data_IF_377840596783
#
_entry.id   IF_377840596783
#
_cell.length_a   1.000
_cell.length_b   1.000
_cell.length_c   1.000
_cell.angle_alpha   90.00
_cell.angle_beta   90.00
_cell.angle_gamma   90.00
#
_symmetry.space_group_name_H-M   'P 1'
#
loop_
_entity.id
_entity.type
_entity.pdbx_description
1 polymer ?
#
# COMPACT_ATOMS: atom_id res chain seq x y z
N UNK A 1 12.59 5.44 -11.31
CA UNK A 1 11.49 4.75 -11.09
C UNK A 1 11.28 4.41 -12.99
N UNK A 2 11.26 3.23 -13.40
CA UNK A 2 11.08 2.47 -14.73
C UNK A 2 9.52 2.71 -14.52
N UNK A 3 9.33 3.70 -15.98
CA UNK A 3 8.07 3.75 -16.65
C UNK A 3 7.61 2.09 -16.38
N UNK A 4 6.12 2.30 -16.39
CA UNK A 4 5.80 0.61 -16.72
C UNK A 4 5.55 0.61 -17.82
N UNK A 5 6.16 -0.28 -18.31
CA UNK A 5 6.01 -0.48 -20.07
C UNK A 5 4.47 -0.37 -20.50
N UNK A 6 4.32 0.86 -21.40
CA UNK A 6 3.05 1.12 -22.03
C UNK A 6 2.41 0.12 -22.87
N UNK A 7 3.04 -0.80 -23.53
CA UNK A 7 2.80 -2.43 -23.62
C UNK A 7 1.71 -3.15 -22.83
N UNK A 8 2.65 -3.39 -21.49
CA UNK A 8 1.87 -4.11 -20.45
C UNK A 8 0.71 -3.43 -20.00
N UNK A 9 0.54 -2.11 -19.58
CA UNK A 9 -0.99 -1.60 -19.50
C UNK A 9 -1.58 -1.87 -20.24
N UNK A 10 -1.39 -1.79 -21.29
CA UNK A 10 -2.29 -2.20 -22.52
C UNK A 10 -2.93 -3.58 -22.73
N UNK A 11 -1.57 -4.53 -22.48
CA UNK A 11 -2.39 -6.09 -22.45
C UNK A 11 -3.24 -6.05 -21.13
N UNK A 12 -2.58 -5.35 -20.04
CA UNK A 12 -3.57 -5.63 -18.90
C UNK A 12 -4.83 -5.12 -19.03
N UNK A 13 -4.97 -3.73 -19.70
CA UNK A 13 -6.26 -3.72 -20.27
C UNK A 13 -7.09 -4.42 -20.78
N UNK A 14 -6.58 -4.75 -22.17
CA UNK A 14 -7.44 -6.21 -22.61
C UNK A 14 -8.02 -7.44 -21.84
N UNK A 15 -7.46 -7.44 -21.07
CA UNK A 15 -7.10 -8.62 -20.60
C UNK A 15 -8.18 -8.89 -19.01
N UNK A 16 -8.56 -7.58 -18.57
CA UNK A 16 -9.51 -7.27 -18.06
C UNK A 16 -10.92 -7.09 -19.01
N UNK A 17 -10.93 -6.09 -19.74
CA UNK A 17 -12.03 -6.50 -20.86
C UNK A 17 -12.59 -7.59 -21.45
N UNK A 18 -12.09 -8.59 -21.14
CA UNK A 18 -12.59 -10.22 -21.43
C UNK A 18 -13.62 -10.29 -20.17
N UNK A 19 -13.13 -10.12 -18.91
CA UNK A 19 -13.78 -10.12 -17.62
C UNK A 19 -15.41 -9.60 -18.00
N UNK A 20 -16.45 -9.92 -17.08
CA UNK A 20 -17.33 -9.33 -16.56
C UNK A 20 -17.09 -8.24 -15.24
N UNK A 21 -17.83 -7.51 -15.82
CA UNK A 21 -17.25 -5.89 -14.95
C UNK A 21 -17.24 -6.26 -13.17
N UNK A 22 -17.99 -7.01 -12.69
CA UNK A 22 -17.93 -7.47 -11.40
C UNK A 22 -16.88 -7.90 -10.89
N UNK A 23 -15.92 -8.92 -11.66
CA UNK A 23 -14.83 -10.21 -11.64
C UNK A 23 -13.62 -8.85 -11.82
N UNK A 24 -13.68 -7.99 -12.82
CA UNK A 24 -13.01 -6.64 -12.80
C UNK A 24 -12.63 -6.37 -11.62
N UNK A 25 -13.55 -5.46 -11.42
CA UNK A 25 -13.40 -5.26 -10.20
C UNK A 25 -13.21 -5.45 -8.83
N UNK A 26 -12.91 -6.88 -8.30
CA UNK A 26 -13.15 -7.68 -7.63
C UNK A 26 -11.12 -8.14 -7.94
N UNK A 27 -11.19 -8.45 -9.00
CA UNK A 27 -9.45 -9.01 -9.50
C UNK A 27 -8.48 -7.38 -8.68
N UNK A 28 -9.01 -5.77 -9.21
CA UNK A 28 -8.72 -4.84 -9.25
C UNK A 28 -8.70 -4.43 -7.26
N UNK A 29 -9.58 -4.76 -6.48
CA UNK A 29 -9.73 -4.84 -5.24
C UNK A 29 -8.51 -5.98 -4.92
N UNK A 30 -8.42 -6.84 -5.17
CA UNK A 30 -7.45 -7.91 -4.59
C UNK A 30 -6.07 -7.36 -4.99
N UNK A 31 -5.71 -6.89 -5.83
CA UNK A 31 -4.28 -6.38 -6.41
C UNK A 31 -3.73 -4.88 -5.44
N UNK A 32 -5.04 -4.03 -5.08
CA UNK A 32 -4.23 -3.09 -4.57
C UNK A 32 -4.80 -3.03 -2.56
N UNK A 33 -5.64 -4.27 -2.41
CA UNK A 33 -4.86 -4.57 -0.89
C UNK A 33 -3.86 -5.24 -0.83
N UNK A 34 -3.34 -6.68 -1.53
CA UNK A 34 -1.84 -7.42 -1.89
C UNK A 34 -0.69 -6.53 -1.79
N UNK A 35 -0.87 -5.45 -2.55
CA UNK A 35 0.29 -4.72 -2.39
C UNK A 35 0.59 -3.59 -1.04
N UNK A 36 1.90 -3.42 -0.35
CA UNK A 36 2.79 -4.12 -1.24
C UNK A 36 3.44 -5.69 -0.24
N UNK A 37 2.14 -6.53 -0.62
CA UNK A 37 3.00 -7.83 0.89
C UNK A 37 3.95 -8.56 -0.12
N UNK A 38 4.04 -8.66 -1.40
CA UNK A 38 5.06 -9.70 -2.40
C UNK A 38 4.11 -9.73 -3.57
N UNK A 39 4.86 -9.48 -4.74
CA UNK A 39 4.27 -10.21 -6.36
C UNK A 39 3.37 -11.20 -5.95
N UNK A 40 4.42 -12.23 -5.47
CA UNK A 40 4.53 -13.95 -5.80
C UNK A 40 3.35 -14.07 -4.43
N UNK A 41 2.76 -13.23 -3.43
CA UNK A 41 1.54 -13.57 -2.85
C UNK A 41 0.07 -13.26 -3.42
N UNK A 42 0.15 -11.85 -3.72
CA UNK A 42 -0.88 -11.25 -4.56
C UNK A 42 -1.15 -12.03 -5.78
N UNK A 43 -0.08 -13.00 -6.27
CA UNK A 43 -0.25 -13.56 -7.48
C UNK A 43 -0.55 -15.13 -7.27
N UNK A 44 -0.91 -15.60 -5.63
CA UNK A 44 -1.34 -16.88 -5.37
C UNK A 44 -2.18 -16.83 -4.87
N UNK A 45 -3.05 -15.51 -4.09
CA UNK A 45 -4.24 -15.30 -3.73
C UNK A 45 -5.09 -14.70 -5.26
N UNK A 46 -4.59 -14.60 -6.30
CA UNK A 46 -5.43 -14.90 -7.44
C UNK A 46 -5.83 -15.67 -8.14
N UNK A 47 -4.80 -16.59 -7.94
CA UNK A 47 -4.57 -18.24 -8.60
C UNK A 47 -6.03 -18.82 -7.91
N UNK A 48 -6.13 -18.90 -6.57
CA UNK A 48 -6.98 -19.25 -5.41
C UNK A 48 -8.26 -18.89 -5.44
N UNK A 49 -8.32 -17.52 -6.27
CA UNK A 49 -9.91 -17.27 -6.66
C UNK A 49 -10.18 -17.21 -8.18
N UNK A 50 -9.57 -16.98 -8.62
CA UNK A 50 -9.89 -17.17 -10.16
C UNK A 50 -9.28 -18.44 -11.19
N UNK A 51 -8.68 -19.01 -10.18
CA UNK A 51 -8.38 -20.65 -11.16
C UNK A 51 -7.29 -20.16 -11.53
N UNK A 52 -6.37 -21.04 -12.14
CA UNK A 52 -4.83 -21.09 -12.83
C UNK A 52 -4.73 -20.13 -14.10
N UNK A 53 -4.59 -18.86 -13.66
CA UNK A 53 -4.23 -17.96 -14.92
C UNK A 53 -3.05 -18.03 -15.23
N UNK A 54 -2.40 -17.40 -16.04
CA UNK A 54 -1.16 -17.11 -16.66
C UNK A 54 -0.61 -16.00 -15.52
N UNK A 55 1.25 -16.13 -15.10
CA UNK A 55 1.66 -15.56 -14.45
C UNK A 55 1.79 -13.98 -15.53
N UNK A 56 1.82 -14.16 -16.15
CA UNK A 56 2.39 -13.27 -17.34
C UNK A 56 0.79 -11.69 -17.78
N UNK A 57 -0.71 -12.70 -17.69
CA UNK A 57 -1.76 -12.24 -17.19
C UNK A 57 -1.89 -11.08 -15.98
N UNK A 58 -1.42 -11.86 -14.87
CA UNK A 58 -1.45 -11.19 -13.88
C UNK A 58 -0.46 -10.06 -13.52
N UNK A 59 0.11 -9.92 -14.14
CA UNK A 59 1.40 -8.80 -13.85
C UNK A 59 1.17 -7.99 -15.17
N UNK A 60 0.39 -8.13 -15.77
CA UNK A 60 0.03 -7.08 -17.16
C UNK A 60 -1.10 -6.37 -15.94
N UNK A 61 -2.31 -7.11 -15.64
CA UNK A 61 -3.11 -6.37 -15.10
C UNK A 61 -2.53 -5.56 -13.38
N UNK A 62 -1.39 -5.76 -12.78
CA UNK A 62 -0.57 -5.51 -11.81
C UNK A 62 -0.43 -4.14 -12.78
N UNK A 63 0.47 -4.32 -13.63
CA UNK A 63 1.11 -2.92 -14.56
C UNK A 63 0.21 -2.23 -14.57
N UNK A 64 -1.54 -2.33 -15.16
CA UNK A 64 -2.24 -1.64 -15.77
C UNK A 64 -2.95 -1.00 -14.21
N UNK A 65 -3.00 -1.63 -13.08
CA UNK A 65 -3.54 -0.92 -11.64
C UNK A 65 -2.64 -0.17 -11.64
N UNK A 66 -1.47 -0.27 -11.22
CA UNK A 66 0.11 1.06 -10.74
C UNK A 66 -0.27 1.62 -11.99
N UNK A 67 -0.73 1.85 -13.43
CA UNK A 67 -0.93 2.94 -14.00
C UNK A 67 -1.82 4.03 -13.96
N UNK A 68 -2.91 3.10 -13.69
CA UNK A 68 -4.20 4.34 -13.22
C UNK A 68 -4.20 4.60 -12.33
N UNK A 69 -3.51 4.25 -10.97
CA UNK A 69 -2.84 4.97 -9.60
C UNK A 69 -1.87 6.06 -9.82
N UNK A 70 -1.27 5.41 -10.54
CA UNK A 70 0.26 6.94 -10.91
C UNK A 70 -0.69 8.01 -11.44
N UNK A 71 -1.83 7.82 -12.56
CA UNK A 71 -2.68 8.35 -13.18
C UNK A 71 -3.59 9.40 -12.12
N UNK A 72 -4.22 8.83 -11.22
CA UNK A 72 -5.18 9.82 -10.11
C UNK A 72 -4.48 10.38 -9.55
N UNK A 73 -2.93 10.11 -9.19
CA UNK A 73 -2.18 11.23 -8.28
C UNK A 73 -1.38 11.97 -9.08
N UNK A 74 -1.49 12.33 -10.18
CA UNK A 74 -1.18 13.48 -11.56
C UNK A 74 -2.92 13.99 -11.70
N UNK A 75 -3.34 13.55 -11.96
CA UNK A 75 -4.67 14.25 -13.29
C UNK A 75 -6.21 14.32 -12.30
N UNK A 76 -6.82 14.55 -12.97
CA UNK A 76 -8.26 14.98 -12.56
C UNK A 76 -9.34 13.27 -12.33
N UNK A 77 -10.00 12.92 -11.92
CA UNK A 77 -10.79 11.51 -12.29
C UNK A 77 -11.54 10.99 -13.38
N UNK A 78 -11.61 12.21 -14.19
CA UNK A 78 -12.42 12.80 -15.10
C UNK A 78 -11.46 12.76 -16.66
N UNK A 79 -10.52 12.43 -16.20
CA UNK A 79 -9.34 12.71 -17.21
C UNK A 79 -8.85 11.19 -17.31
N UNK A 80 -8.73 10.70 -16.68
CA UNK A 80 -8.14 9.14 -16.26
C UNK A 80 -9.03 8.64 -17.13
N UNK A 81 -10.80 8.53 -16.86
CA UNK A 81 -12.01 7.93 -17.81
C UNK A 81 -11.80 8.13 -18.88
N UNK A 82 -11.20 8.99 -19.16
CA UNK A 82 -11.42 9.62 -20.59
C UNK A 82 -9.99 8.82 -21.19
N UNK A 83 -9.17 8.54 -20.44
CA UNK A 83 -7.85 7.64 -20.65
C UNK A 83 -8.58 6.08 -20.90
N UNK A 84 -9.32 5.87 -19.80
CA UNK A 84 -9.76 4.21 -20.01
C UNK A 84 -11.09 4.22 -21.78
N UNK A 85 -11.74 4.97 -21.30
CA UNK A 85 -12.27 4.77 -22.52
C UNK A 85 -11.68 4.83 -24.28
N UNK A 86 -10.55 5.50 -24.15
CA UNK A 86 -9.32 5.24 -25.71
C UNK A 86 -8.86 4.22 -25.76
N UNK A 87 -8.51 3.37 -24.47
CA UNK A 87 -8.32 1.94 -24.47
C UNK A 87 -9.69 1.08 -24.66
N UNK A 88 -10.80 1.36 -24.90
CA UNK A 88 -11.61 0.79 -25.03
C UNK A 88 -12.95 0.20 -24.37
N UNK A 89 -12.71 0.92 -22.56
CA UNK A 89 -13.59 0.55 -22.10
C UNK A 89 -15.09 1.63 -22.43
N UNK A 90 -15.91 1.05 -21.47
CA UNK A 90 -17.63 1.84 -21.81
C UNK A 90 -17.37 2.75 -20.53
N UNK A 91 -18.30 4.16 -21.04
CA UNK A 91 -17.91 5.04 -19.81
C UNK A 91 -18.82 4.63 -18.64
N UNK A 92 -19.40 4.05 -18.22
CA UNK A 92 -19.75 3.26 -17.12
C UNK A 92 -18.69 2.58 -16.26
N UNK A 93 -18.20 1.05 -17.25
CA UNK A 93 -17.48 0.53 -16.84
C UNK A 93 -15.89 1.10 -16.48
N UNK A 94 -15.23 2.48 -17.11
CA UNK A 94 -14.24 3.26 -17.00
C UNK A 94 -14.56 4.26 -15.68
N UNK A 95 -16.10 4.44 -15.48
CA UNK A 95 -16.22 5.13 -14.15
C UNK A 95 -16.06 3.79 -12.89
N UNK A 96 -16.79 2.81 -12.73
CA UNK A 96 -16.50 1.77 -11.87
C UNK A 96 -15.27 1.30 -11.55
N UNK A 97 -14.03 1.53 -12.27
CA UNK A 97 -12.84 1.05 -12.52
C UNK A 97 -12.46 2.44 -11.45
N UNK A 98 -12.52 3.97 -11.77
CA UNK A 98 -11.94 4.72 -11.16
C UNK A 98 -12.26 5.08 -9.87
N UNK A 99 -14.04 4.90 -9.45
CA UNK A 99 -14.42 4.69 -8.10
C UNK A 99 -13.77 3.86 -7.68
N UNK A 100 -13.60 2.22 -7.95
CA UNK A 100 -13.48 0.94 -7.43
C UNK A 100 -11.59 1.68 -6.98
N UNK A 101 -11.05 1.87 -7.53
CA UNK A 101 -9.58 2.35 -7.28
C UNK A 101 -9.63 3.28 -6.28
N UNK A 102 -10.59 4.70 -6.53
CA UNK A 102 -10.55 5.59 -5.25
C UNK A 102 -10.91 5.32 -4.34
N UNK A 103 -12.19 4.25 -3.87
CA UNK A 103 -12.26 3.71 -2.84
C UNK A 103 -11.18 2.79 -2.38
N UNK A 104 -10.40 1.89 -2.72
CA UNK A 104 -9.42 1.23 -2.52
C UNK A 104 -7.91 1.57 -2.05
N UNK A 105 -8.19 2.91 -2.23
CA UNK A 105 -6.48 3.55 -2.15
C UNK A 105 -6.11 3.72 -0.49
N UNK A 106 -5.08 3.31 -0.52
CA UNK A 106 -4.70 3.37 0.88
C UNK A 106 -4.89 4.73 1.09
N UNK A 107 -5.00 4.56 2.29
CA UNK A 107 -4.86 6.21 2.95
C UNK A 107 -4.69 5.94 4.40
N UNK A 108 -4.24 7.34 4.60
CA UNK A 108 -3.74 7.54 6.22
C UNK A 108 -4.82 7.18 7.17
N UNK A 109 -6.30 7.35 7.19
CA UNK A 109 -7.34 7.55 7.69
C UNK A 109 -7.89 6.06 7.89
N UNK A 110 -7.44 5.14 6.47
CA UNK A 110 -7.69 3.66 6.42
C UNK A 110 -6.85 2.60 7.04
N UNK A 111 -5.43 3.34 7.11
CA UNK A 111 -4.52 2.37 7.42
C UNK A 111 -4.82 2.59 9.13
N UNK A 112 -5.11 3.56 9.68
CA UNK A 112 -5.85 3.61 11.19
C UNK A 112 -6.79 3.15 11.43
N UNK A 113 -7.83 3.48 10.72
CA UNK A 113 -8.95 2.71 10.87
C UNK A 113 -8.38 1.15 11.03
N UNK A 114 -7.87 0.43 10.31
CA UNK A 114 -7.43 -0.98 10.21
C UNK A 114 -6.32 -1.14 11.60
N UNK A 115 -5.67 -0.36 11.89
CA UNK A 115 -5.21 -0.75 13.28
C UNK A 115 -5.49 -0.32 14.48
N UNK A 116 -6.62 0.60 14.04
CA UNK A 116 -6.89 0.58 15.85
C UNK A 116 -7.87 -0.20 16.12
N UNK A 117 -8.50 -1.23 15.32
CA UNK A 117 -9.19 -2.84 15.42
C UNK A 117 -8.24 -3.60 16.67
N UNK A 118 -6.93 -3.13 16.50
CA UNK A 118 -5.93 -4.33 17.07
C UNK A 118 -5.71 -3.40 18.59
N UNK A 119 -6.17 -4.65 19.27
CA UNK A 119 -5.45 -4.24 20.81
C UNK A 119 -4.02 -3.68 20.92
N UNK A 120 -4.10 -3.21 22.72
CA UNK A 120 -2.57 -2.64 22.54
C UNK A 120 -1.62 -3.85 22.53
N UNK A 121 -1.20 -4.69 22.92
CA UNK A 121 -0.55 -5.80 22.92
C UNK A 121 -0.28 -6.11 21.60
N UNK A 122 -1.55 -6.17 20.75
CA UNK A 122 -1.21 -6.45 19.52
C UNK A 122 -0.73 -5.31 18.52
N UNK A 123 -0.43 -4.02 19.20
CA UNK A 123 -0.34 -3.13 18.26
C UNK A 123 1.44 -2.50 19.00
N UNK A 124 1.43 -2.60 20.57
CA UNK A 124 2.46 -2.60 20.84
C UNK A 124 3.93 -3.82 20.10
N UNK A 125 3.43 -4.75 20.04
CA UNK A 125 4.16 -6.07 19.15
C UNK A 125 4.32 -5.48 17.78
N UNK A 126 2.90 -5.18 17.18
CA UNK A 126 3.10 -4.68 15.69
C UNK A 126 4.39 -3.32 15.45
N UNK A 127 4.13 -2.25 16.40
CA UNK A 127 5.42 -1.48 16.51
C UNK A 127 6.80 -1.90 16.55
N UNK A 128 7.00 -2.87 17.79
CA UNK A 128 8.16 -3.28 17.61
C UNK A 128 9.16 -4.37 16.71
N UNK A 129 7.74 -4.92 16.26
CA UNK A 129 8.37 -6.28 15.25
C UNK A 129 8.23 -5.17 13.53
N UNK A 130 7.39 -3.95 13.35
CA UNK A 130 8.26 -3.44 11.72
C UNK A 130 9.38 -2.82 12.35
N UNK A 131 9.57 -2.48 13.59
CA UNK A 131 11.04 -1.15 13.37
C UNK A 131 12.06 -2.40 13.07
N UNK A 132 11.99 -3.86 13.52
CA UNK A 132 12.53 -4.64 12.70
C UNK A 132 12.63 -5.21 11.06
N UNK A 133 11.88 -5.39 10.64
CA UNK A 133 11.17 -4.97 9.70
C UNK A 133 12.05 -4.16 8.53
N UNK A 134 11.72 -2.97 9.14
CA UNK A 134 11.96 -1.36 8.77
C UNK A 134 13.22 -1.90 7.83
N UNK A 135 13.73 -2.19 9.51
CA UNK A 135 15.62 -2.19 9.57
C UNK A 135 16.76 -3.71 8.62
N UNK A 136 15.55 -4.59 8.45
CA UNK A 136 16.21 -5.56 7.49
C UNK A 136 16.07 -7.14 7.94
N UNK A 137 15.76 -6.88 9.38
CA UNK A 137 15.70 -8.52 10.36
C UNK A 137 14.68 -9.46 9.70
N UNK A 138 13.67 -9.21 8.56
CA UNK A 138 12.85 -10.08 7.92
C UNK A 138 13.58 -9.98 6.61
N UNK A 139 13.45 -11.53 5.90
CA UNK A 139 13.46 -11.72 4.41
C UNK A 139 12.09 -11.39 3.68
N UNK A 140 10.81 -10.90 4.26
CA UNK A 140 9.77 -10.64 3.46
C UNK A 140 8.63 -10.67 4.64
N UNK A 141 6.91 -10.11 3.92
CA UNK A 141 6.42 -9.63 4.89
C UNK A 141 5.45 -11.34 5.49
N UNK A 142 5.88 -12.53 4.36
CA UNK A 142 5.28 -13.55 5.05
C UNK A 142 6.02 -13.92 6.32
N UNK A 143 7.37 -13.51 6.49
CA UNK A 143 7.97 -14.29 7.45
C UNK A 143 7.49 -13.47 8.79
N UNK A 144 7.79 -12.41 8.65
CA UNK A 144 7.05 -10.81 9.35
C UNK A 144 5.50 -11.05 9.97
N UNK A 145 5.15 -11.81 9.03
CA UNK A 145 3.31 -11.67 9.34
C UNK A 145 2.92 -13.20 10.59
N UNK A 146 4.18 -14.08 10.26
CA UNK A 146 4.41 -15.43 11.20
C UNK A 146 5.34 -15.55 12.62
N UNK A 147 6.07 -14.40 12.38
CA UNK A 147 6.39 -13.71 13.98
C UNK A 147 5.09 -12.40 14.79
N UNK A 148 4.47 -11.64 14.22
CA UNK A 148 3.58 -10.86 15.01
C UNK A 148 2.59 -12.02 14.77
N UNK A 149 1.94 -13.06 13.94
CA UNK A 149 0.92 -13.76 14.69
C UNK A 149 -0.67 -12.56 14.03
N UNK A 150 -0.36 -11.84 13.00
CA UNK A 150 -1.20 -10.96 12.32
C UNK A 150 -1.54 -11.24 11.17
N UNK A 151 -3.06 -11.04 10.43
CA UNK A 151 -3.30 -10.96 9.11
C UNK A 151 -2.12 -10.07 8.25
N UNK A 152 -2.04 -10.25 7.20
CA UNK A 152 -1.07 -9.07 6.33
C UNK A 152 -1.55 -8.36 6.29
N UNK A 153 -3.12 -7.69 5.95
CA UNK A 153 -3.50 -6.40 5.75
C UNK A 153 -3.15 -5.56 7.11
N UNK A 154 -3.00 -5.83 8.38
CA UNK A 154 -2.25 -5.31 9.66
C UNK A 154 -1.37 -4.83 9.35
N UNK A 155 -0.46 -5.85 8.58
CA UNK A 155 1.17 -5.55 8.03
C UNK A 155 1.64 -4.55 7.14
N UNK A 156 0.74 -4.37 5.99
CA UNK A 156 0.79 -3.48 5.03
C UNK A 156 0.15 -2.24 5.55
N UNK A 157 -1.05 -2.20 6.59
CA UNK A 157 -1.30 -0.82 7.13
C UNK A 157 -0.14 -0.43 7.76
N UNK A 158 0.74 -1.16 9.05
CA UNK A 158 1.64 -0.57 9.67
C UNK A 158 3.04 -0.39 8.72
N UNK A 159 2.64 -1.16 7.72
CA UNK A 159 4.19 -0.14 6.40
C UNK A 159 3.80 1.43 6.56
N UNK A 160 2.84 1.07 5.69
CA UNK A 160 2.44 2.37 5.08
C UNK A 160 2.25 3.76 6.12
N UNK A 161 0.99 3.31 7.12
CA UNK A 161 1.32 4.39 8.41
C UNK A 161 2.47 4.81 8.79
N UNK A 162 3.38 3.67 9.77
CA UNK A 162 4.85 3.85 10.01
C UNK A 162 5.71 4.59 9.46
N UNK A 163 5.78 4.38 7.84
CA UNK A 163 6.70 4.84 7.23
C UNK A 163 6.42 6.35 6.77
N UNK A 164 5.02 6.80 6.38
CA UNK A 164 4.77 7.76 6.30
C UNK A 164 4.74 8.95 7.47
N UNK A 165 4.12 8.25 9.01
CA UNK A 165 4.23 9.33 10.06
C UNK A 165 5.77 9.28 10.75
N UNK A 166 6.78 8.13 10.55
CA UNK A 166 8.09 8.32 10.05
C UNK A 166 8.77 9.85 9.08
N UNK A 167 8.32 9.75 8.24
CA UNK A 167 9.21 10.65 7.51
C UNK A 167 8.51 12.63 7.28
N UNK A 168 6.89 12.48 8.02
CA UNK A 168 6.68 13.78 8.36
C UNK A 168 7.67 14.38 9.82
N UNK A 169 7.74 13.09 11.12
CA UNK A 169 8.57 13.18 11.96
C UNK A 169 10.00 14.23 11.62
N UNK A 170 10.80 13.19 10.40
CA UNK A 170 12.01 13.35 10.51
C UNK A 170 12.13 14.33 9.22
N UNK A 171 11.28 15.33 8.86
CA UNK A 171 11.10 16.09 7.60
C UNK A 171 10.74 17.67 8.63
N UNK A 172 10.68 17.52 10.42
CA UNK A 172 9.83 18.26 10.93
C UNK A 172 8.84 18.86 10.48
N UNK A 173 8.10 18.38 9.85
CA UNK A 173 6.68 18.49 9.34
C UNK A 173 6.27 18.53 10.76
N UNK A 174 6.13 17.61 11.79
CA UNK A 174 5.24 17.12 12.66
C UNK A 174 6.83 16.23 14.32
N UNK A 175 6.17 16.96 15.00
CA UNK A 175 6.92 16.21 16.37
C UNK A 175 6.45 15.05 16.43
N UNK A 176 6.95 14.06 17.46
CA UNK A 176 6.11 13.30 18.14
C UNK A 176 5.06 13.54 18.86
N UNK A 177 5.67 14.25 19.69
CA UNK A 177 4.27 14.94 20.83
C UNK A 177 3.43 15.47 19.96
N UNK A 178 2.86 16.01 18.62
CA UNK A 178 2.21 16.50 17.63
C UNK A 178 1.71 14.93 16.64
N UNK A 179 2.52 14.24 16.40
CA UNK A 179 1.73 13.11 16.27
C UNK A 179 0.72 12.20 17.32
N UNK A 180 1.15 12.26 18.53
CA UNK A 180 0.07 11.80 19.23
C UNK A 180 -1.10 12.05 19.77
N UNK A 181 -0.85 13.64 19.60
CA UNK A 181 -1.89 14.45 19.48
C UNK A 181 -3.36 14.19 18.21
N UNK A 182 -2.21 14.01 16.86
CA UNK A 182 -3.18 13.86 15.67
C UNK A 182 -3.44 11.70 15.72
N UNK A 183 -3.07 11.17 16.56
CA UNK A 183 -3.72 10.06 16.54
C UNK A 183 -4.82 9.46 17.04
N UNK A 184 -5.07 10.80 18.45
CA UNK A 184 -6.13 10.77 19.01
C UNK A 184 -7.10 11.36 18.47
N UNK A 185 -6.75 12.87 17.95
CA UNK A 185 -7.90 14.27 16.93
C UNK A 185 -7.91 13.60 15.82
N UNK A 186 -7.32 13.06 15.13
CA UNK A 186 -7.87 13.42 14.02
C UNK A 186 -8.14 11.79 13.46
N UNK A 187 -7.19 10.29 13.96
CA UNK A 187 -7.38 9.58 13.56
C UNK A 187 -8.03 8.53 14.39
N UNK A 188 -8.50 9.03 16.20
CA UNK A 188 -9.60 8.34 16.34
C UNK A 188 -9.50 7.87 17.60
N UNK A 189 -7.71 6.74 17.65
CA UNK A 189 -6.57 5.97 18.76
C UNK A 189 -7.28 6.10 19.67
N UNK A 190 -7.07 5.52 20.57
CA UNK A 190 -7.52 5.68 22.20
C UNK A 190 -6.16 6.04 22.72
N UNK A 191 -5.87 6.90 23.84
CA UNK A 191 -4.76 7.62 24.35
C UNK A 191 -3.87 6.54 24.69
N UNK A 192 -4.10 5.10 25.62
CA UNK A 192 -2.74 4.48 25.32
C UNK A 192 -2.49 4.05 24.34
N UNK A 193 -3.16 3.24 23.59
CA UNK A 193 -2.74 3.39 21.88
C UNK A 193 -1.59 4.10 21.53
N UNK A 194 -2.50 5.46 21.30
CA UNK A 194 -1.26 5.92 20.27
C UNK A 194 -0.33 6.55 21.44
N UNK A 195 -0.07 6.50 22.52
CA UNK A 195 0.98 6.50 23.25
C UNK A 195 2.10 5.38 22.86
N UNK A 196 1.72 3.92 23.04
CA UNK A 196 2.34 3.11 22.64
C UNK A 196 2.96 2.93 21.39
N UNK A 197 2.26 3.34 20.26
CA UNK A 197 2.99 3.60 18.95
C UNK A 197 3.58 4.53 18.62
N UNK A 198 3.64 5.82 19.66
CA UNK A 198 4.64 6.82 19.56
C UNK A 198 5.68 6.20 20.28
N UNK A 199 5.70 5.81 21.02
CA UNK A 199 6.64 5.06 21.94
C UNK A 199 7.80 4.93 21.42
N UNK A 200 6.82 3.01 20.40
CA UNK A 200 7.79 2.40 19.82
C UNK A 200 8.68 3.04 18.51
N UNK A 201 7.94 4.21 18.35
CA UNK A 201 8.51 5.13 17.35
C UNK A 201 10.31 5.57 17.95
N UNK A 202 9.57 6.27 19.04
CA UNK A 202 10.38 7.17 20.12
C UNK A 202 11.81 6.27 20.35
N UNK A 203 11.40 5.03 20.97
CA UNK A 203 12.53 4.10 21.02
C UNK A 203 13.60 4.00 19.94
N UNK A 204 13.40 3.87 18.90
CA UNK A 204 13.72 3.44 17.62
C UNK A 204 14.61 4.57 16.99
N UNK A 205 14.05 5.55 17.06
CA UNK A 205 14.12 7.25 16.15
C UNK A 205 15.27 7.31 15.35
N UNK A 206 16.95 7.14 15.94
CA UNK A 206 18.01 6.73 15.70
C UNK A 206 18.07 6.08 14.98
N UNK A 207 17.59 4.38 14.86
CA UNK A 207 18.12 3.51 13.72
C UNK A 207 17.09 3.31 12.68
N UNK A 208 15.36 3.79 12.70
CA UNK A 208 14.60 4.59 11.93
C UNK A 208 14.72 5.69 10.84
N UNK A 209 15.82 6.60 11.72
CA UNK A 209 15.87 7.72 10.85
C UNK A 209 17.23 7.62 9.68
N UNK A 210 18.72 6.46 10.41
CA UNK A 210 19.70 6.14 9.71
C UNK A 210 19.03 5.45 8.72
N UNK A 211 18.04 4.38 8.97
CA UNK A 211 18.26 3.36 7.51
C UNK A 211 17.01 4.42 6.49
N UNK A 212 16.34 5.13 6.81
CA UNK A 212 15.18 5.82 6.36
C UNK A 212 16.01 6.13 5.45
N UNK A 213 17.65 7.16 5.49
CA UNK A 213 18.12 8.16 5.02
C UNK A 213 19.18 6.95 4.17
N UNK A 214 18.99 5.94 4.35
CA UNK A 214 20.37 4.99 2.91
C UNK A 214 19.31 4.74 2.59
N UNK A 215 17.85 4.39 2.57
CA UNK A 215 17.14 3.91 1.63
C UNK A 215 16.48 5.21 0.64
N UNK A 216 16.63 6.40 1.19
CA UNK A 216 16.48 7.18 0.13
C UNK A 216 17.88 7.89 -0.61
N UNK A 217 19.21 7.84 -0.12
CA UNK A 217 20.32 8.10 -0.77
C UNK A 217 20.93 6.63 -2.05
N UNK A 218 20.39 5.54 -1.49
CA UNK A 218 20.41 4.68 -2.08
C UNK A 218 19.31 4.73 -3.62
N UNK A 219 18.13 4.84 -3.26
CA UNK A 219 16.94 5.63 -4.36
C UNK A 219 17.49 6.51 -5.22
N UNK A 220 18.50 7.66 -4.62
CA UNK A 220 19.33 8.83 -5.42
C UNK A 220 20.11 7.96 -6.20
N UNK A 221 21.06 7.43 -5.77
CA UNK A 221 21.91 6.56 -6.64
C UNK A 221 21.75 5.61 -7.81
N UNK A 222 20.82 5.21 -7.58
CA UNK A 222 19.78 4.17 -8.60
C UNK A 222 19.26 4.71 -9.49
N UNK A 223 19.23 6.15 -9.46
CA UNK A 223 18.08 6.87 -10.54
C UNK A 223 19.43 7.61 -11.15
N UNK A 224 20.71 7.87 -10.78
CA UNK A 224 21.25 8.16 -11.36
C UNK A 224 22.29 7.55 -12.41
N UNK A 225 22.46 6.19 -12.30
CA UNK A 225 22.70 4.99 -13.35
C UNK A 225 21.75 4.51 -14.33
#
# INVERSE_FOLDING_TARGET
MSEVPYREVVEGAKFLMKMPVEKQLRLLELIMRSVPASVDETIRQIIDEFGPADLKDIREVLAFTVAIIKSLATKEPSEVIKGLKRMGFTEENAKAIVDKVLSELPSAEKDADLLRELDKDELSRLVRTWVRFFTGDYDGMTEWAEDVGLATQYLLAATRFFESSLKSVLMGEMSLRKLQEALIKDYGFEPEKAEELVRGLEEHIDELSRTMLFKYLKRILDAIE
#
